data_IF_416244227118
#
_entry.id   IF_416244227118
#
_cell.length_a   1.000
_cell.length_b   1.000
_cell.length_c   1.000
_cell.angle_alpha   90.00
_cell.angle_beta   90.00
_cell.angle_gamma   90.00
#
_symmetry.space_group_name_H-M   'P 1'
#
loop_
_entity.id
_entity.type
_entity.pdbx_description
1 polymer ?
#
# COMPACT_ATOMS: atom_id res chain seq x y z
N UNK A 1 -2.81 -13.04 14.20
CA UNK A 1 -2.51 -12.96 13.00
C UNK A 1 -2.40 -13.78 12.23
N UNK A 2 -3.19 -13.75 10.69
CA UNK A 2 -2.72 -15.71 10.31
C UNK A 2 -2.40 -15.60 9.36
N UNK A 3 -1.26 -16.77 9.58
CA UNK A 3 -0.35 -16.88 8.53
C UNK A 3 -1.02 -17.12 6.95
N UNK A 4 -0.12 -16.36 6.11
CA UNK A 4 -0.98 -16.91 4.88
C UNK A 4 -0.31 -18.12 4.23
N UNK A 5 1.10 -18.48 5.03
CA UNK A 5 1.30 -20.31 4.45
C UNK A 5 0.65 -21.18 5.26
N UNK A 6 -0.17 -20.86 6.35
CA UNK A 6 -1.14 -21.95 7.01
C UNK A 6 -2.13 -22.02 6.30
N UNK A 7 -2.77 -21.42 5.28
CA UNK A 7 -4.07 -21.17 4.38
C UNK A 7 -4.02 -22.38 3.29
N UNK A 8 -2.54 -23.17 3.03
CA UNK A 8 -2.84 -23.77 2.21
C UNK A 8 -2.86 -23.36 0.50
N UNK A 9 -2.74 -22.41 0.12
CA UNK A 9 -2.54 -21.08 -0.86
C UNK A 9 -1.32 -22.05 -1.53
N UNK A 10 -1.54 -21.76 -3.45
CA UNK A 10 -0.27 -22.35 -3.97
C UNK A 10 0.76 -20.93 -4.03
N UNK A 11 1.76 -21.44 -4.36
CA UNK A 11 3.22 -20.37 -4.68
C UNK A 11 2.07 -19.40 -5.61
N UNK A 12 1.94 -19.62 -6.65
CA UNK A 12 1.15 -18.18 -7.53
C UNK A 12 0.51 -18.12 -7.15
N UNK A 13 -0.26 -18.01 -5.96
CA UNK A 13 -1.21 -17.10 -5.45
C UNK A 13 -0.70 -16.36 -3.90
N UNK A 14 0.11 -17.10 -3.47
CA UNK A 14 1.02 -16.11 -2.61
C UNK A 14 2.10 -15.28 -3.42
N UNK A 15 2.52 -15.16 -4.44
CA UNK A 15 2.91 -14.22 -5.39
C UNK A 15 2.06 -13.18 -5.66
N UNK A 16 1.44 -13.60 -6.20
CA UNK A 16 0.16 -12.65 -6.34
C UNK A 16 -0.32 -11.99 -5.42
N UNK A 17 -1.02 -12.28 -4.04
CA UNK A 17 -0.70 -11.21 -2.86
C UNK A 17 0.04 -10.75 -2.26
N UNK A 18 1.06 -10.85 -2.49
CA UNK A 18 2.57 -10.47 -2.10
C UNK A 18 2.62 -9.28 -3.25
N UNK A 19 2.31 -9.06 -4.72
CA UNK A 19 2.30 -8.22 -5.27
C UNK A 19 2.42 -7.32 -5.41
N UNK A 20 1.14 -7.24 -5.08
CA UNK A 20 -0.10 -5.98 -4.13
C UNK A 20 0.12 -5.82 -2.83
N UNK A 21 1.36 -6.25 -2.07
CA UNK A 21 2.08 -5.67 -1.01
C UNK A 21 3.03 -4.91 -1.17
N UNK A 22 3.88 -5.36 -2.33
CA UNK A 22 5.48 -4.82 -2.28
C UNK A 22 5.43 -3.70 -3.24
N UNK A 23 5.42 -2.35 -2.34
CA UNK A 23 5.72 -1.28 -2.36
C UNK A 23 6.99 -1.12 -3.90
N UNK A 24 7.12 -0.55 -5.03
CA UNK A 24 8.89 -0.45 -5.72
C UNK A 24 9.61 0.61 -5.39
N UNK A 25 9.07 1.57 -4.38
CA UNK A 25 9.75 2.93 -3.90
C UNK A 25 9.96 2.48 -2.35
N UNK A 26 11.00 3.04 -2.16
CA UNK A 26 11.70 2.70 -0.52
C UNK A 26 11.35 3.51 0.84
N UNK A 27 10.41 3.49 1.70
CA UNK A 27 9.22 4.33 2.27
C UNK A 27 9.93 3.65 3.94
N UNK A 28 10.41 4.42 4.45
CA UNK A 28 10.81 3.95 6.26
C UNK A 28 9.78 4.97 6.72
N UNK A 29 9.59 4.91 8.31
CA UNK A 29 9.19 5.64 8.65
C UNK A 29 9.35 7.05 8.90
N UNK A 30 10.45 7.46 9.01
CA UNK A 30 10.89 8.88 8.37
C UNK A 30 10.76 10.02 7.34
N UNK A 31 10.77 8.84 6.15
CA UNK A 31 10.19 9.06 4.54
C UNK A 31 8.69 9.64 4.81
N UNK A 32 8.12 8.14 5.59
CA UNK A 32 6.06 8.48 5.02
C UNK A 32 5.79 9.65 5.81
N UNK A 33 6.73 10.04 7.20
CA UNK A 33 6.52 11.46 7.75
C UNK A 33 6.68 12.83 7.17
N UNK A 34 7.51 12.70 6.48
CA UNK A 34 8.03 13.71 5.81
C UNK A 34 8.33 14.23 4.31
N UNK A 35 7.08 13.31 4.11
CA UNK A 35 6.36 13.45 2.31
C UNK A 35 6.55 15.04 1.74
N UNK A 36 6.95 15.24 0.97
CA UNK A 36 6.90 16.59 0.50
C UNK A 36 5.73 17.24 0.35
N UNK A 37 4.79 16.95 0.09
CA UNK A 37 3.62 17.25 -0.84
C UNK A 37 2.75 17.18 0.70
N UNK A 38 3.00 16.23 1.47
CA UNK A 38 1.78 15.76 2.61
C UNK A 38 1.39 13.91 1.30
N UNK A 39 1.67 13.98 0.41
CA UNK A 39 1.10 12.93 -0.27
C UNK A 39 2.44 11.75 -0.96
N UNK A 40 2.41 10.85 -1.63
CA UNK A 40 3.39 9.97 -2.80
C UNK A 40 2.20 9.34 -3.25
N UNK A 41 2.49 9.23 -4.45
CA UNK A 41 1.85 8.04 -5.45
C UNK A 41 3.12 7.22 -5.61
N UNK A 42 2.97 5.40 -5.26
CA UNK A 42 3.85 4.76 -5.56
C UNK A 42 3.19 3.52 -6.51
N UNK A 43 4.03 2.80 -6.82
CA UNK A 43 3.64 1.59 -7.97
C UNK A 43 3.92 0.41 -7.03
N UNK A 44 2.65 -0.54 -7.30
CA UNK A 44 3.32 -1.93 -6.11
C UNK A 44 3.75 -2.79 -7.31
N UNK A 45 4.26 -3.65 -7.01
CA UNK A 45 4.58 -4.96 -7.98
C UNK A 45 3.56 -5.61 -8.72
N UNK A 46 2.62 -5.82 -8.49
CA UNK A 46 1.07 -5.61 -8.99
C UNK A 46 0.94 -5.00 -10.22
N UNK A 47 1.26 -3.98 -10.42
CA UNK A 47 1.35 -2.70 -11.20
C UNK A 47 2.53 -2.68 -12.10
N UNK A 48 3.88 -2.93 -11.55
CA UNK A 48 5.12 -3.34 -12.32
C UNK A 48 5.19 -4.43 -13.19
N UNK A 49 4.74 -5.67 -12.86
CA UNK A 49 4.74 -7.03 -13.61
C UNK A 49 3.53 -6.95 -15.29
N UNK A 50 2.53 -5.41 -14.78
CA UNK A 50 1.80 -5.34 -16.14
C UNK A 50 0.61 -6.57 -15.89
N UNK A 51 0.46 -6.86 -14.91
CA UNK A 51 -0.92 -7.63 -13.95
C UNK A 51 -1.66 -6.88 -13.87
N UNK A 52 -1.44 -5.65 -13.50
CA UNK A 52 -2.72 -4.54 -12.83
C UNK A 52 -3.96 -3.99 -14.29
N UNK A 53 -4.71 -4.44 -13.93
CA UNK A 53 -5.55 -3.94 -15.19
C UNK A 53 -5.45 -1.98 -15.03
N UNK A 54 -4.79 -1.38 -15.34
CA UNK A 54 -5.32 0.36 -15.82
C UNK A 54 -4.27 0.40 -14.38
N UNK A 55 -4.81 1.06 -13.37
CA UNK A 55 -4.11 2.00 -12.23
C UNK A 55 -4.50 1.16 -10.81
N UNK A 56 -4.90 -0.21 -11.03
CA UNK A 56 -5.17 -0.61 -9.99
C UNK A 56 -4.30 -1.12 -9.39
N UNK A 57 -3.13 -0.88 -9.01
CA UNK A 57 -1.80 -1.51 -8.79
C UNK A 57 -1.43 -0.23 -8.28
N UNK A 58 -1.68 0.91 -8.22
CA UNK A 58 -0.35 1.93 -7.70
C UNK A 58 -1.65 2.27 -6.16
N UNK A 59 -0.81 2.37 -5.49
CA UNK A 59 -0.98 3.23 -4.25
C UNK A 59 -0.90 4.56 -3.94
N UNK A 60 -1.62 5.32 -3.03
CA UNK A 60 -1.28 7.09 -2.93
C UNK A 60 -1.31 6.68 -1.53
N UNK A 61 -0.46 7.22 -0.50
CA UNK A 61 0.24 7.35 0.38
C UNK A 61 -0.18 8.82 0.73
N UNK A 62 -1.32 9.09 1.98
CA UNK A 62 -0.77 10.37 2.61
C UNK A 62 -0.77 10.60 3.99
N UNK A 63 -0.11 11.52 4.27
CA UNK A 63 0.60 11.82 5.36
C UNK A 63 -0.87 13.04 5.96
N UNK A 64 -1.48 12.92 6.84
CA UNK A 64 -2.91 13.54 7.47
C UNK A 64 -2.26 14.13 8.88
N UNK A 65 -2.77 15.24 8.73
CA UNK A 65 -3.05 15.86 9.90
C UNK A 65 -2.73 15.29 11.48
N UNK A 66 -1.85 15.31 12.17
CA UNK A 66 -1.68 14.93 13.65
C UNK A 66 -0.30 13.20 13.20
N UNK A 67 -0.14 13.15 12.13
CA UNK A 67 1.09 12.30 12.15
C UNK A 67 0.96 10.85 11.80
N UNK A 68 -0.61 10.53 11.66
CA UNK A 68 -1.40 9.76 11.28
C UNK A 68 -1.04 9.36 9.64
N UNK A 69 -0.47 8.11 9.01
CA UNK A 69 -0.12 7.50 7.61
C UNK A 69 -1.54 6.65 6.88
N UNK A 70 -1.82 7.46 5.54
CA UNK A 70 -3.33 6.81 5.45
C UNK A 70 -2.53 5.72 4.08
N UNK A 71 -2.76 5.04 3.45
CA UNK A 71 -2.37 4.00 2.27
C UNK A 71 -4.00 3.64 1.64
N UNK A 72 -4.04 4.30 0.62
CA UNK A 72 -5.28 3.82 -0.53
C UNK A 72 -4.79 3.61 -1.77
N UNK A 73 -5.43 2.74 -2.04
CA UNK A 73 -5.41 2.06 -3.91
C UNK A 73 -5.66 2.70 -4.38
N UNK A 74 -5.68 3.77 -5.79
CA UNK A 74 -6.28 4.27 -6.73
C UNK A 74 -6.71 3.32 -7.81
N UNK A 75 -7.75 2.27 -7.50
CA UNK A 75 -8.58 1.59 -8.54
C UNK A 75 -9.40 2.94 -8.90
N UNK A 76 -9.17 2.95 -10.49
CA UNK A 76 -10.55 3.37 -11.37
C UNK A 76 -11.20 4.27 -10.89
N UNK A 77 -11.39 5.50 -11.12
CA UNK A 77 -12.45 6.44 -10.83
C UNK A 77 -13.75 6.81 -11.49
N UNK A 78 -14.61 5.50 -11.72
CA UNK A 78 -15.60 5.57 -12.59
C UNK A 78 -16.87 5.61 -11.48
N UNK A 79 -17.86 6.83 -10.87
CA UNK A 79 -18.75 6.54 -9.76
C UNK A 79 -19.18 7.37 -9.50
N UNK A 80 -20.21 8.09 -10.24
CA UNK A 80 -20.83 9.22 -9.58
C UNK A 80 -21.45 9.23 -8.01
N UNK A 81 -20.91 10.28 -7.49
CA UNK A 81 -21.98 10.09 -6.04
C UNK A 81 -21.47 10.15 -4.70
N UNK A 82 -21.66 11.22 -3.74
CA UNK A 82 -21.61 11.25 -2.24
C UNK A 82 -20.11 11.48 -2.50
N UNK A 83 -20.21 12.38 -0.92
CA UNK A 83 -18.94 12.94 0.03
C UNK A 83 -19.14 11.99 1.00
N UNK A 84 -18.85 10.52 0.68
CA UNK A 84 -18.47 9.48 1.36
C UNK A 84 -17.82 8.65 1.09
N UNK A 85 -16.63 8.68 1.07
CA UNK A 85 -15.45 7.60 0.67
C UNK A 85 -15.62 6.31 -0.90
N UNK A 86 -16.10 6.65 -1.93
CA UNK A 86 -16.07 6.12 -2.82
C UNK A 86 -15.00 4.72 -2.95
N UNK A 87 -15.54 3.73 -1.99
CA UNK A 87 -14.71 2.35 -2.41
C UNK A 87 -13.58 2.55 -1.97
N UNK A 88 -12.89 3.33 -1.26
CA UNK A 88 -11.19 3.44 -1.06
C UNK A 88 -11.31 2.68 0.11
N UNK A 89 -10.45 1.22 -0.08
CA UNK A 89 -9.76 0.74 1.08
C UNK A 89 -8.91 1.55 2.03
N UNK A 90 -8.79 2.45 2.97
CA UNK A 90 -8.07 2.82 4.08
C UNK A 90 -7.50 2.22 4.46
N UNK A 91 -6.02 2.56 4.58
CA UNK A 91 -5.65 1.58 5.68
C UNK A 91 -4.52 2.45 6.52
N UNK A 92 -3.87 2.36 7.84
CA UNK A 92 -2.92 3.06 8.76
C UNK A 92 -1.86 2.72 8.79
N UNK A 93 -0.98 3.40 8.92
CA UNK A 93 0.59 2.88 9.41
C UNK A 93 -0.07 3.19 11.02
N UNK A 94 0.88 1.31 11.81
CA UNK A 94 0.74 1.21 12.55
C UNK A 94 1.96 1.33 12.96
N UNK A 95 3.17 0.49 12.39
CA UNK A 95 4.69 0.62 13.15
C UNK A 95 5.32 -0.21 12.01
N UNK A 96 6.68 0.81 12.12
CA UNK A 96 8.05 -0.45 11.65
C UNK A 96 8.60 -1.65 12.25
N UNK A 97 8.46 -2.61 11.27
CA UNK A 97 8.97 -3.98 11.74
C UNK A 97 10.51 -4.13 11.39
N UNK A 98 11.20 -3.88 10.50
CA UNK A 98 12.54 -4.02 9.95
C UNK A 98 12.86 -2.72 8.61
N UNK A 99 14.17 -2.11 9.12
CA UNK A 99 14.58 -1.26 8.15
C UNK A 99 16.23 -1.64 7.43
N UNK A 100 16.35 -1.60 6.53
CA UNK A 100 17.71 -1.60 5.88
C UNK A 100 17.41 -0.62 4.96
N UNK A 101 18.27 0.63 5.12
CA UNK A 101 18.79 1.68 4.69
C UNK A 101 18.75 1.25 3.11
N UNK A 102 18.20 2.32 2.77
CA UNK A 102 18.07 2.36 0.57
C UNK A 102 17.75 0.79 0.43
N UNK A 103 17.74 -0.21 0.91
CA UNK A 103 17.00 -1.80 0.45
C UNK A 103 16.09 -1.90 0.36
N UNK A 104 15.11 -2.06 2.02
CA UNK A 104 14.13 -3.08 2.04
C UNK A 104 13.53 -2.65 3.48
N UNK A 105 12.49 -2.14 3.51
CA UNK A 105 11.47 -1.17 4.60
C UNK A 105 10.23 -2.14 4.44
N UNK A 106 10.20 -2.64 6.01
CA UNK A 106 8.52 -3.72 6.60
C UNK A 106 7.96 -2.65 7.47
N UNK A 107 6.41 -2.42 6.55
CA UNK A 107 6.10 -1.75 7.72
C UNK A 107 4.75 -2.46 8.18
N UNK A 108 4.26 -2.66 9.23
CA UNK A 108 2.43 -3.10 9.59
C UNK A 108 1.66 -1.90 9.17
N UNK A 109 0.54 -2.24 8.84
CA UNK A 109 -0.56 -1.60 8.41
C UNK A 109 -1.82 -2.02 9.20
N UNK A 110 -2.77 -1.12 9.50
CA UNK A 110 -4.30 -1.43 9.98
C UNK A 110 -5.01 -2.77 9.55
N UNK A 111 -5.14 -2.13 7.98
CA UNK A 111 -6.23 -3.58 7.20
C UNK A 111 -5.88 -3.57 6.15
N UNK A 112 -6.52 -4.54 5.43
CA UNK A 112 -5.60 -4.79 3.84
C UNK A 112 -7.31 -4.45 3.41
#
# INVERSE_FOLDING_TARGET
MYDLTSKGYTISTLKNILSLHVLLDYFDAQKLHKLPDGSALTTTLFQATGAAPENTGFVKITNMRGGNLKFVNIGVEVGFGSEDNGGLIDSSFVTSLEVVPNKISIIQISSI
#
